data_IF_726863108437
#
_entry.id   IF_726863108437
#
_cell.length_a   1.000
_cell.length_b   1.000
_cell.length_c   1.000
_cell.angle_alpha   90.00
_cell.angle_beta   90.00
_cell.angle_gamma   90.00
#
_symmetry.space_group_name_H-M   'P 1'
#
loop_
_entity.id
_entity.type
_entity.pdbx_description
1 polymer ?
2 non-polymer ?
3 non-polymer ?
4 non-polymer ?
5 water ?
#
# COMPACT_ATOMS: atom_id res chain seq x y z
N UNK A 2 -2.94 -6.13 8.82
CA UNK A 2 -1.61 -6.05 9.61
C UNK A 2 -1.10 -7.36 10.25
N UNK A 3 -0.04 -7.92 9.70
CA UNK A 3 0.53 -9.15 10.29
C UNK A 3 1.29 -8.84 11.57
N UNK A 4 1.37 -9.85 12.44
CA UNK A 4 2.22 -9.78 13.57
C UNK A 4 3.61 -10.12 13.13
N UNK A 5 4.60 -9.50 13.85
CA UNK A 5 6.05 -9.77 13.63
C UNK A 5 6.62 -10.50 14.89
N UNK A 6 5.74 -10.84 15.82
CA UNK A 6 6.15 -11.48 17.03
C UNK A 6 6.18 -13.04 17.01
N UNK A 7 6.18 -13.66 15.84
CA UNK A 7 6.26 -15.08 15.77
C UNK A 7 7.68 -15.44 16.12
N UNK A 8 7.85 -16.37 17.02
CA UNK A 8 9.16 -16.77 17.46
C UNK A 8 9.68 -17.98 16.64
N UNK A 9 10.89 -17.84 16.19
CA UNK A 9 11.62 -18.90 15.43
C UNK A 9 11.88 -20.00 16.40
N UNK A 10 11.99 -21.22 15.89
CA UNK A 10 12.33 -22.38 16.71
C UNK A 10 13.70 -22.27 17.38
N UNK A 11 13.74 -22.62 18.68
CA UNK A 11 14.99 -22.62 19.38
C UNK A 11 15.76 -23.82 18.91
N UNK A 12 16.99 -23.61 18.41
CA UNK A 12 17.82 -24.74 17.95
C UNK A 12 17.43 -25.15 16.52
N UNK A 13 16.86 -24.21 15.75
CA UNK A 13 16.37 -24.49 14.40
C UNK A 13 17.47 -25.11 13.56
N UNK A 14 17.18 -26.25 12.95
CA UNK A 14 18.19 -26.95 12.10
C UNK A 14 17.91 -26.61 10.63
N UNK A 15 18.59 -25.61 10.13
CA UNK A 15 18.28 -25.08 8.78
C UNK A 15 18.59 -26.08 7.65
N UNK A 16 19.64 -26.90 7.79
CA UNK A 16 19.97 -27.85 6.78
C UNK A 16 18.88 -28.93 6.62
N UNK A 17 18.25 -29.38 7.72
CA UNK A 17 17.17 -30.37 7.64
C UNK A 17 15.88 -29.79 6.97
N UNK A 18 15.55 -28.55 7.30
CA UNK A 18 14.41 -27.88 6.75
C UNK A 18 14.58 -27.53 5.23
N UNK A 19 15.71 -26.86 4.88
CA UNK A 19 16.03 -26.51 3.53
C UNK A 19 16.84 -27.59 2.78
N UNK A 20 16.28 -28.75 2.66
CA UNK A 20 17.00 -29.92 2.08
C UNK A 20 16.57 -30.14 0.63
N UNK A 21 15.76 -29.22 0.07
CA UNK A 21 15.37 -29.35 -1.33
C UNK A 21 14.16 -30.19 -1.56
N UNK A 22 13.61 -30.83 -0.52
CA UNK A 22 12.48 -31.75 -0.68
C UNK A 22 11.14 -31.02 -0.37
N UNK A 23 10.07 -31.65 -0.73
CA UNK A 23 8.69 -31.08 -0.56
C UNK A 23 8.11 -31.11 0.84
N UNK A 24 7.48 -30.00 1.22
CA UNK A 24 6.67 -29.90 2.40
C UNK A 24 5.18 -29.71 1.89
N UNK A 25 4.25 -30.50 2.43
CA UNK A 25 2.82 -30.35 2.13
C UNK A 25 2.13 -29.54 3.23
N UNK A 26 1.22 -28.64 2.87
CA UNK A 26 0.40 -27.97 3.86
C UNK A 26 -0.76 -28.88 4.19
N UNK A 27 -0.83 -29.40 5.42
CA UNK A 27 -1.93 -30.26 5.84
C UNK A 27 -3.06 -29.52 6.54
N UNK A 28 -2.76 -28.45 7.24
CA UNK A 28 -3.73 -27.68 7.95
C UNK A 28 -3.29 -26.20 8.04
N UNK A 29 -4.24 -25.27 7.98
CA UNK A 29 -3.88 -23.92 7.93
C UNK A 29 -4.91 -22.99 8.65
N UNK A 30 -4.42 -21.86 9.09
CA UNK A 30 -5.19 -20.87 9.79
C UNK A 30 -4.92 -19.55 9.11
N UNK A 31 -5.92 -19.08 8.33
CA UNK A 31 -5.89 -17.82 7.63
C UNK A 31 -6.70 -16.79 8.46
N UNK A 32 -6.02 -15.78 8.99
CA UNK A 32 -6.64 -14.89 9.93
C UNK A 32 -7.40 -13.81 9.19
N UNK A 33 -7.28 -13.77 7.86
CA UNK A 33 -8.03 -12.78 7.05
C UNK A 33 -8.43 -13.46 5.74
N UNK A 34 -9.41 -14.37 5.80
CA UNK A 34 -9.88 -15.08 4.62
C UNK A 34 -10.53 -14.14 3.57
N UNK A 35 -10.33 -14.50 2.32
CA UNK A 35 -10.91 -13.82 1.22
C UNK A 35 -12.40 -13.94 1.39
N UNK A 36 -13.15 -12.91 1.00
CA UNK A 36 -14.65 -12.99 1.10
C UNK A 36 -15.22 -14.10 0.24
N UNK A 37 -14.50 -14.44 -0.87
CA UNK A 37 -14.92 -15.52 -1.78
C UNK A 37 -14.42 -16.85 -1.29
N UNK A 38 -15.29 -17.86 -1.18
CA UNK A 38 -14.85 -19.25 -0.76
C UNK A 38 -13.74 -19.78 -1.70
N UNK A 39 -12.57 -20.07 -1.11
CA UNK A 39 -11.38 -20.59 -1.80
C UNK A 39 -10.68 -21.64 -0.89
N UNK A 40 -10.95 -22.88 -1.17
CA UNK A 40 -10.39 -23.99 -0.43
C UNK A 40 -9.18 -24.57 -1.24
N UNK A 41 -8.08 -23.87 -1.19
CA UNK A 41 -6.90 -24.28 -1.98
C UNK A 41 -6.05 -25.36 -1.32
N UNK A 42 -5.11 -25.87 -2.09
CA UNK A 42 -4.10 -26.84 -1.62
C UNK A 42 -2.75 -26.19 -1.87
N UNK A 43 -1.78 -26.50 -1.04
CA UNK A 43 -0.43 -25.93 -1.23
C UNK A 43 0.68 -26.84 -0.76
N UNK A 44 1.83 -26.70 -1.39
CA UNK A 44 3.05 -27.37 -1.03
C UNK A 44 4.17 -26.47 -1.40
N UNK A 45 5.37 -26.74 -0.88
CA UNK A 45 6.55 -25.99 -1.12
C UNK A 45 7.85 -26.82 -1.02
N UNK A 46 8.90 -26.34 -1.67
CA UNK A 46 10.27 -26.92 -1.58
C UNK A 46 11.27 -25.79 -1.42
N UNK A 47 12.28 -26.05 -0.61
CA UNK A 47 13.31 -25.05 -0.36
C UNK A 47 14.64 -25.62 -0.07
N UNK A 48 15.68 -25.06 -0.69
CA UNK A 48 17.04 -25.49 -0.54
C UNK A 48 18.01 -24.74 -1.43
N UNK A 49 19.30 -25.12 -1.38
CA UNK A 49 20.31 -24.42 -2.18
C UNK A 49 20.34 -24.91 -3.64
N UNK A 50 20.58 -23.98 -4.54
CA UNK A 50 20.67 -24.24 -5.95
C UNK A 50 21.69 -23.23 -6.53
N UNK A 51 22.76 -23.75 -7.14
CA UNK A 51 23.85 -22.93 -7.62
C UNK A 51 24.23 -21.87 -6.57
N UNK A 52 24.52 -22.34 -5.35
CA UNK A 52 25.02 -21.46 -4.31
C UNK A 52 24.04 -20.47 -3.70
N UNK A 53 22.75 -20.51 -4.06
CA UNK A 53 21.75 -19.60 -3.43
C UNK A 53 20.69 -20.39 -2.64
N UNK A 54 20.13 -19.80 -1.59
CA UNK A 54 18.96 -20.36 -0.92
C UNK A 54 17.70 -19.99 -1.64
N UNK A 55 16.91 -20.98 -2.07
CA UNK A 55 15.73 -20.77 -2.96
C UNK A 55 14.51 -21.48 -2.39
N UNK A 56 13.36 -20.97 -2.73
CA UNK A 56 12.08 -21.48 -2.27
C UNK A 56 11.05 -21.43 -3.41
N UNK A 57 10.47 -22.57 -3.74
CA UNK A 57 9.47 -22.57 -4.75
C UNK A 57 8.11 -22.90 -4.05
N UNK A 58 7.05 -22.34 -4.59
CA UNK A 58 5.68 -22.58 -4.12
C UNK A 58 4.76 -23.19 -5.15
N UNK A 59 3.81 -24.01 -4.70
CA UNK A 59 2.78 -24.59 -5.49
C UNK A 59 1.41 -24.39 -4.83
N UNK A 60 0.43 -23.95 -5.59
CA UNK A 60 -0.97 -23.94 -5.11
C UNK A 60 -1.96 -24.55 -6.17
N UNK A 61 -2.86 -25.33 -5.69
CA UNK A 61 -3.91 -26.02 -6.50
C UNK A 61 -5.30 -25.73 -6.01
N UNK A 62 -6.20 -25.41 -6.96
CA UNK A 62 -7.60 -25.19 -6.68
C UNK A 62 -8.45 -26.34 -7.19
N UNK A 63 -8.99 -27.17 -6.31
CA UNK A 63 -9.86 -28.32 -6.73
C UNK A 63 -11.15 -27.93 -7.49
N UNK A 64 -11.68 -26.77 -7.26
CA UNK A 64 -12.88 -26.33 -7.97
C UNK A 64 -12.66 -26.21 -9.47
N UNK A 65 -11.50 -25.65 -9.86
CA UNK A 65 -11.23 -25.36 -11.28
C UNK A 65 -10.08 -26.25 -11.79
N UNK A 66 -9.35 -26.87 -10.89
CA UNK A 66 -8.09 -27.55 -11.22
C UNK A 66 -6.95 -26.57 -11.65
N UNK A 67 -7.20 -25.31 -11.54
CA UNK A 67 -6.21 -24.32 -11.84
C UNK A 67 -4.99 -24.51 -10.89
N UNK A 68 -3.88 -24.08 -11.40
CA UNK A 68 -2.58 -24.18 -10.69
C UNK A 68 -1.86 -22.79 -10.72
N UNK A 69 -1.12 -22.46 -9.63
CA UNK A 69 -0.15 -21.38 -9.65
C UNK A 69 1.16 -21.64 -8.93
N UNK A 70 2.23 -21.10 -9.48
CA UNK A 70 3.59 -21.28 -8.93
C UNK A 70 4.32 -20.01 -8.68
N UNK A 71 5.28 -20.06 -7.72
CA UNK A 71 6.11 -18.97 -7.41
C UNK A 71 7.52 -19.48 -7.09
N UNK A 72 8.50 -18.61 -7.28
CA UNK A 72 9.92 -18.93 -6.92
C UNK A 72 10.61 -17.66 -6.39
N UNK A 73 11.36 -17.77 -5.32
CA UNK A 73 12.07 -16.67 -4.70
C UNK A 73 13.48 -17.11 -4.31
N UNK A 74 14.41 -16.12 -4.27
CA UNK A 74 15.70 -16.30 -3.59
C UNK A 74 15.43 -15.84 -2.14
N UNK A 75 15.83 -16.60 -1.16
CA UNK A 75 15.56 -16.23 0.19
C UNK A 75 16.71 -15.37 0.80
N UNK A 76 16.30 -14.51 1.71
CA UNK A 76 17.23 -13.62 2.40
C UNK A 76 17.00 -13.89 3.88
N UNK A 77 18.01 -14.41 4.56
CA UNK A 77 17.92 -14.58 6.03
C UNK A 77 17.94 -13.29 6.81
N UNK A 78 16.87 -13.02 7.57
CA UNK A 78 16.81 -11.84 8.42
C UNK A 78 17.52 -12.17 9.79
N UNK A 79 17.10 -13.27 10.38
CA UNK A 79 17.68 -13.77 11.65
C UNK A 79 17.49 -15.22 11.60
N UNK A 80 17.96 -15.94 12.64
CA UNK A 80 17.80 -17.40 12.60
C UNK A 80 16.27 -17.86 12.52
N UNK A 81 15.99 -18.78 11.56
CA UNK A 81 14.64 -19.23 11.28
C UNK A 81 13.62 -18.22 10.69
N UNK A 82 14.06 -17.03 10.30
CA UNK A 82 13.15 -15.95 9.80
C UNK A 82 13.68 -15.46 8.45
N UNK A 83 12.84 -15.53 7.43
CA UNK A 83 13.23 -15.22 6.08
C UNK A 83 12.24 -14.27 5.31
N UNK A 84 12.78 -13.61 4.31
CA UNK A 84 12.04 -12.72 3.42
C UNK A 84 12.19 -13.28 2.01
N UNK A 85 11.15 -13.26 1.25
CA UNK A 85 11.08 -13.80 -0.14
C UNK A 85 10.40 -12.81 -1.09
N UNK A 86 11.17 -12.27 -2.02
CA UNK A 86 10.66 -11.43 -3.11
C UNK A 86 10.26 -12.37 -4.27
N UNK A 87 8.99 -12.71 -4.28
CA UNK A 87 8.55 -13.74 -5.21
C UNK A 87 8.32 -13.26 -6.65
N UNK A 88 8.45 -14.21 -7.56
CA UNK A 88 8.01 -13.98 -8.94
C UNK A 88 7.06 -15.12 -9.33
N UNK A 89 5.96 -14.83 -9.98
CA UNK A 89 4.97 -15.79 -10.31
C UNK A 89 5.42 -16.42 -11.63
N UNK A 90 5.34 -17.75 -11.74
CA UNK A 90 5.87 -18.44 -12.85
C UNK A 90 4.99 -19.66 -13.29
N UNK A 91 5.20 -20.10 -14.59
CA UNK A 91 4.58 -21.29 -15.10
C UNK A 91 5.38 -22.47 -14.49
N UNK A 92 4.89 -23.67 -14.61
CA UNK A 92 5.53 -24.86 -14.08
C UNK A 92 6.96 -25.06 -14.68
N UNK A 93 7.27 -24.42 -15.83
CA UNK A 93 8.58 -24.53 -16.44
C UNK A 93 9.56 -23.39 -16.12
N UNK A 94 9.14 -22.46 -15.28
CA UNK A 94 9.93 -21.35 -14.94
C UNK A 94 9.70 -20.09 -15.75
N UNK A 95 8.83 -20.16 -16.72
CA UNK A 95 8.56 -18.92 -17.53
C UNK A 95 7.85 -17.91 -16.66
N UNK A 96 8.35 -16.67 -16.66
CA UNK A 96 7.88 -15.60 -15.73
C UNK A 96 6.50 -15.00 -16.13
N UNK A 97 5.54 -15.06 -15.22
CA UNK A 97 4.23 -14.43 -15.41
C UNK A 97 4.17 -13.07 -14.77
N UNK A 98 4.67 -12.94 -13.50
CA UNK A 98 4.77 -11.63 -12.86
C UNK A 98 6.23 -11.51 -12.27
N UNK A 99 6.97 -10.52 -12.73
CA UNK A 99 8.39 -10.34 -12.32
C UNK A 99 8.45 -10.01 -10.79
N UNK A 100 9.65 -10.11 -10.28
CA UNK A 100 9.99 -9.62 -8.97
C UNK A 100 9.62 -8.13 -8.92
N UNK A 101 8.83 -7.72 -7.92
CA UNK A 101 8.41 -6.31 -7.82
C UNK A 101 8.55 -5.85 -6.39
N UNK A 102 8.80 -4.54 -6.26
CA UNK A 102 8.91 -3.88 -4.96
C UNK A 102 7.86 -4.24 -3.91
N UNK A 103 6.57 -4.18 -4.25
CA UNK A 103 5.58 -4.47 -3.21
C UNK A 103 5.21 -5.94 -2.99
N UNK A 104 5.80 -6.89 -3.71
CA UNK A 104 5.42 -8.30 -3.65
C UNK A 104 6.49 -9.05 -2.85
N UNK A 105 6.12 -9.45 -1.65
CA UNK A 105 7.07 -10.25 -0.83
C UNK A 105 6.32 -10.94 0.28
N UNK A 106 6.85 -12.05 0.71
CA UNK A 106 6.33 -12.68 1.91
C UNK A 106 7.46 -12.91 2.89
N UNK A 107 7.11 -12.95 4.19
CA UNK A 107 8.08 -13.34 5.22
C UNK A 107 7.55 -14.55 5.87
N UNK A 108 8.45 -15.38 6.39
CA UNK A 108 8.01 -16.50 7.18
C UNK A 108 8.99 -16.77 8.32
N UNK A 109 8.47 -17.44 9.33
CA UNK A 109 9.21 -17.94 10.50
C UNK A 109 8.91 -19.37 10.69
N UNK A 110 9.96 -20.16 10.90
CA UNK A 110 9.81 -21.52 11.27
C UNK A 110 9.69 -21.55 12.75
N UNK A 111 8.47 -21.85 13.25
CA UNK A 111 8.17 -21.85 14.68
C UNK A 111 8.49 -23.18 15.33
N UNK A 112 8.37 -24.27 14.53
CA UNK A 112 8.69 -25.56 14.92
C UNK A 112 9.10 -26.40 13.69
N UNK A 113 10.01 -27.36 13.89
CA UNK A 113 10.37 -28.31 12.84
C UNK A 113 11.10 -29.55 13.34
N UNK A 114 10.90 -30.63 12.63
CA UNK A 114 11.61 -31.90 12.89
C UNK A 114 11.73 -32.59 11.54
N UNK A 115 12.26 -33.79 11.56
CA UNK A 115 12.43 -34.50 10.27
C UNK A 115 11.17 -34.61 9.41
N UNK A 116 9.99 -34.77 10.05
CA UNK A 116 8.78 -35.00 9.34
C UNK A 116 7.73 -33.88 9.31
N UNK A 117 7.81 -32.94 10.26
CA UNK A 117 6.75 -31.91 10.42
C UNK A 117 7.28 -30.53 10.69
N UNK A 118 6.35 -29.57 10.59
CA UNK A 118 6.74 -28.18 10.93
C UNK A 118 5.47 -27.30 11.09
N UNK A 119 5.67 -26.18 11.72
CA UNK A 119 4.66 -25.12 11.85
C UNK A 119 5.37 -23.81 11.47
N UNK A 120 4.78 -23.03 10.55
CA UNK A 120 5.33 -21.83 10.12
C UNK A 120 4.32 -20.73 10.17
N UNK A 121 4.80 -19.51 10.39
CA UNK A 121 3.96 -18.33 10.19
C UNK A 121 4.40 -17.69 8.87
N UNK A 122 3.46 -17.15 8.11
CA UNK A 122 3.72 -16.37 6.92
C UNK A 122 2.99 -15.05 6.98
N UNK A 123 3.52 -14.06 6.30
CA UNK A 123 2.86 -12.79 6.11
C UNK A 123 3.09 -12.43 4.68
N UNK A 124 2.01 -12.29 3.94
CA UNK A 124 2.08 -12.09 2.54
C UNK A 124 1.75 -10.60 2.25
N UNK A 125 2.55 -10.02 1.41
CA UNK A 125 2.34 -8.70 0.84
C UNK A 125 2.26 -8.86 -0.69
N UNK A 126 1.20 -8.30 -1.26
CA UNK A 126 0.95 -8.34 -2.70
C UNK A 126 0.37 -6.95 -3.11
N UNK A 127 0.95 -6.31 -4.14
CA UNK A 127 0.62 -4.91 -4.51
C UNK A 127 0.76 -3.90 -3.38
N UNK A 128 1.77 -4.05 -2.54
CA UNK A 128 1.92 -3.23 -1.31
C UNK A 128 0.93 -3.41 -0.08
N UNK A 129 -0.18 -4.11 -0.31
CA UNK A 129 -1.14 -4.33 0.74
C UNK A 129 -0.77 -5.64 1.52
N UNK A 130 -1.03 -5.59 2.83
CA UNK A 130 -0.88 -6.70 3.75
C UNK A 130 -2.09 -7.61 3.63
N UNK A 131 -1.89 -8.89 3.26
CA UNK A 131 -2.98 -9.85 3.17
C UNK A 131 -3.20 -10.72 4.40
N UNK A 132 -2.49 -10.42 5.47
CA UNK A 132 -2.74 -11.02 6.76
C UNK A 132 -1.94 -12.33 7.04
N UNK A 133 -2.10 -12.79 8.25
CA UNK A 133 -1.34 -13.90 8.76
C UNK A 133 -1.89 -15.19 8.24
N UNK A 134 -0.97 -16.12 7.95
CA UNK A 134 -1.41 -17.46 7.64
C UNK A 134 -0.45 -18.43 8.28
N UNK A 135 -0.96 -19.23 9.19
CA UNK A 135 -0.17 -20.29 9.84
C UNK A 135 -0.42 -21.65 9.04
N UNK A 136 0.65 -22.36 8.79
CA UNK A 136 0.55 -23.63 8.13
C UNK A 136 1.25 -24.71 8.94
N UNK A 137 0.55 -25.83 9.13
CA UNK A 137 1.18 -27.03 9.61
C UNK A 137 1.63 -27.79 8.28
N UNK A 138 2.87 -28.21 8.23
CA UNK A 138 3.51 -28.92 7.14
C UNK A 138 3.84 -30.33 7.57
N UNK A 139 3.96 -31.21 6.56
CA UNK A 139 4.42 -32.58 6.77
C UNK A 139 5.03 -33.08 5.47
N UNK A 140 6.03 -33.99 5.60
CA UNK A 140 6.66 -34.53 4.50
C UNK A 140 5.81 -35.53 3.74
N UNK A 141 4.67 -35.91 4.31
CA UNK A 141 3.70 -36.84 3.69
C UNK A 141 2.35 -36.15 3.75
N UNK A 142 1.67 -36.08 2.62
CA UNK A 142 0.37 -35.42 2.47
C UNK A 142 -0.80 -35.98 3.21
N UNK A 143 -0.77 -37.27 3.54
CA UNK A 143 -1.96 -37.90 4.15
C UNK A 143 -1.73 -38.08 5.68
N UNK A 144 -0.70 -37.46 6.19
CA UNK A 144 -0.36 -37.58 7.54
C UNK A 144 -1.04 -36.55 8.45
N UNK A 145 -1.60 -37.03 9.56
CA UNK A 145 -2.31 -36.19 10.52
C UNK A 145 -1.36 -35.48 11.46
N UNK A 146 -1.76 -34.29 11.91
CA UNK A 146 -0.88 -33.52 12.73
C UNK A 146 -0.54 -34.36 14.03
N UNK A 147 0.73 -34.62 14.27
CA UNK A 147 1.13 -35.37 15.42
C UNK A 147 1.17 -34.46 16.68
N UNK A 148 1.46 -35.09 17.82
CA UNK A 148 1.46 -34.45 19.09
C UNK A 148 2.43 -33.31 19.24
N UNK A 149 3.61 -33.42 18.60
CA UNK A 149 4.65 -32.44 18.68
C UNK A 149 4.25 -31.11 17.98
N UNK A 150 3.74 -31.20 16.79
CA UNK A 150 3.37 -29.96 16.09
C UNK A 150 2.11 -29.40 16.75
N UNK A 151 1.22 -30.24 17.22
CA UNK A 151 0.06 -29.75 17.97
C UNK A 151 0.47 -29.01 19.25
N UNK A 152 1.53 -29.51 19.90
CA UNK A 152 2.12 -28.81 21.06
C UNK A 152 2.60 -27.39 20.62
N UNK A 153 3.22 -27.32 19.44
CA UNK A 153 3.78 -26.07 18.89
C UNK A 153 2.62 -25.09 18.60
N UNK A 154 1.52 -25.62 18.09
CA UNK A 154 0.29 -24.85 17.87
C UNK A 154 -0.17 -24.22 19.23
N UNK A 155 -0.16 -25.01 20.24
CA UNK A 155 -0.55 -24.51 21.61
C UNK A 155 0.44 -23.49 22.10
N UNK A 156 1.74 -23.79 21.93
CA UNK A 156 2.79 -22.86 22.34
C UNK A 156 2.79 -21.52 21.61
N UNK A 157 2.14 -21.44 20.49
CA UNK A 157 1.97 -20.22 19.78
C UNK A 157 0.72 -19.45 20.16
N UNK A 158 0.03 -19.91 21.19
CA UNK A 158 -1.25 -19.37 21.61
C UNK A 158 -2.35 -19.44 20.61
N UNK A 159 -2.45 -20.53 19.90
CA UNK A 159 -3.51 -20.75 18.92
C UNK A 159 -4.29 -22.02 19.30
N UNK A 160 -5.44 -22.26 18.64
CA UNK A 160 -6.21 -23.47 18.85
C UNK A 160 -6.21 -24.30 17.54
N UNK A 161 -5.88 -25.54 17.66
CA UNK A 161 -5.78 -26.40 16.50
C UNK A 161 -7.14 -26.59 15.87
N UNK A 162 -8.14 -26.47 16.69
CA UNK A 162 -9.55 -26.45 16.35
C UNK A 162 -9.86 -25.46 15.24
N UNK A 163 -9.21 -24.32 15.24
CA UNK A 163 -9.54 -23.27 14.27
C UNK A 163 -8.93 -23.53 12.92
N UNK A 164 -7.99 -24.49 12.83
CA UNK A 164 -7.28 -24.76 11.59
C UNK A 164 -8.20 -25.53 10.62
N UNK A 165 -8.01 -25.30 9.31
CA UNK A 165 -8.71 -25.98 8.22
C UNK A 165 -7.82 -27.04 7.54
N UNK A 166 -8.33 -28.26 7.45
CA UNK A 166 -7.61 -29.38 6.93
C UNK A 166 -7.75 -29.48 5.41
N UNK A 167 -6.61 -29.83 4.75
CA UNK A 167 -6.62 -30.05 3.27
C UNK A 167 -6.76 -31.57 2.91
N UNK A 168 -6.96 -32.39 3.93
CA UNK A 168 -6.89 -33.83 3.82
C UNK A 168 -7.89 -34.44 2.91
N UNK A 169 -9.14 -34.04 2.97
CA UNK A 169 -10.10 -34.71 2.02
C UNK A 169 -10.69 -33.67 1.07
N UNK A 170 -9.80 -32.84 0.56
CA UNK A 170 -10.21 -31.67 -0.23
C UNK A 170 -9.91 -31.93 -1.74
N UNK A 171 -9.66 -33.16 -2.11
CA UNK A 171 -9.33 -33.51 -3.51
C UNK A 171 -8.06 -32.83 -4.08
N UNK A 172 -7.04 -32.75 -3.26
CA UNK A 172 -5.83 -32.11 -3.66
C UNK A 172 -5.07 -32.97 -4.66
N UNK A 173 -4.43 -32.35 -5.63
CA UNK A 173 -3.42 -32.98 -6.52
C UNK A 173 -2.15 -32.10 -6.50
N UNK A 174 -0.98 -32.70 -6.56
CA UNK A 174 0.27 -31.99 -6.51
C UNK A 174 1.15 -32.22 -7.73
N UNK A 175 2.27 -31.50 -7.80
CA UNK A 175 3.21 -31.62 -8.88
C UNK A 175 4.62 -31.37 -8.41
N UNK A 176 5.14 -32.36 -7.67
CA UNK A 176 6.44 -32.25 -7.07
C UNK A 176 7.60 -32.15 -8.01
N UNK A 177 7.51 -32.81 -9.16
CA UNK A 177 8.63 -32.70 -10.17
C UNK A 177 8.84 -31.27 -10.57
N UNK A 178 7.79 -30.62 -11.02
CA UNK A 178 7.87 -29.16 -11.37
C UNK A 178 8.28 -28.35 -10.22
N UNK A 179 7.73 -28.68 -9.00
CA UNK A 179 8.04 -27.85 -7.80
C UNK A 179 9.52 -27.90 -7.49
N UNK A 180 10.07 -29.10 -7.53
CA UNK A 180 11.54 -29.24 -7.27
C UNK A 180 12.44 -28.62 -8.33
N UNK A 181 12.06 -28.70 -9.62
CA UNK A 181 12.93 -28.20 -10.64
C UNK A 181 12.92 -26.67 -10.67
N UNK A 182 11.88 -26.07 -10.15
CA UNK A 182 11.80 -24.57 -10.09
C UNK A 182 12.85 -23.93 -9.20
N UNK A 183 13.40 -24.71 -8.31
CA UNK A 183 14.48 -24.23 -7.47
C UNK A 183 15.70 -23.66 -8.24
N UNK A 184 15.92 -24.07 -9.48
CA UNK A 184 17.04 -23.57 -10.31
C UNK A 184 16.62 -22.36 -11.19
N UNK A 185 15.38 -21.94 -11.16
CA UNK A 185 14.85 -20.93 -12.03
C UNK A 185 14.59 -19.62 -11.26
N UNK B 2 -9.21 4.96 -5.62
CA UNK B 2 -8.31 4.75 -6.83
C UNK B 2 -8.36 5.97 -7.80
N UNK B 3 -7.19 6.63 -7.95
CA UNK B 3 -7.09 7.88 -8.69
C UNK B 3 -6.94 7.63 -10.16
N UNK B 4 -7.08 8.73 -10.92
CA UNK B 4 -6.82 8.79 -12.36
C UNK B 4 -5.61 9.66 -12.55
N UNK B 5 -4.72 9.26 -13.46
CA UNK B 5 -3.51 10.06 -13.76
C UNK B 5 -3.61 10.72 -15.13
N UNK B 6 -4.84 10.77 -15.66
CA UNK B 6 -5.11 11.42 -16.95
C UNK B 6 -5.35 12.93 -16.85
N UNK B 7 -5.10 13.54 -15.69
CA UNK B 7 -5.22 14.99 -15.55
C UNK B 7 -4.16 15.68 -16.39
N UNK B 8 -4.58 16.62 -17.20
CA UNK B 8 -3.68 17.33 -18.09
C UNK B 8 -3.28 18.68 -17.48
N UNK B 9 -2.00 18.94 -17.48
CA UNK B 9 -1.45 20.19 -17.06
C UNK B 9 -1.80 21.24 -18.08
N UNK B 10 -1.96 22.47 -17.61
CA UNK B 10 -2.35 23.58 -18.46
C UNK B 10 -1.33 23.84 -19.54
N UNK B 11 -1.81 23.87 -20.80
CA UNK B 11 -0.90 24.24 -21.91
C UNK B 11 -0.41 25.65 -21.67
N UNK B 12 0.92 25.88 -21.78
CA UNK B 12 1.50 27.13 -21.48
C UNK B 12 1.47 27.49 -19.97
N UNK B 13 1.54 26.48 -19.10
CA UNK B 13 1.55 26.71 -17.66
C UNK B 13 2.66 27.69 -17.26
N UNK B 14 2.32 28.77 -16.51
CA UNK B 14 3.26 29.74 -16.00
C UNK B 14 3.57 29.47 -14.49
N UNK B 15 4.67 28.76 -14.26
CA UNK B 15 5.13 28.42 -12.90
C UNK B 15 5.34 29.57 -11.99
N UNK B 16 5.77 30.70 -12.49
CA UNK B 16 6.06 31.88 -11.63
C UNK B 16 4.81 32.57 -11.06
N UNK B 17 3.69 32.57 -11.81
CA UNK B 17 2.43 33.12 -11.29
C UNK B 17 1.76 32.23 -10.24
N UNK B 18 1.81 30.91 -10.42
CA UNK B 18 1.21 30.00 -9.48
C UNK B 18 2.01 29.87 -8.22
N UNK B 19 3.33 29.62 -8.39
CA UNK B 19 4.21 29.45 -7.24
C UNK B 19 4.81 30.79 -6.80
N UNK B 20 3.97 31.77 -6.44
CA UNK B 20 4.48 33.14 -6.18
C UNK B 20 4.54 33.44 -4.74
N UNK B 21 4.31 32.42 -3.91
CA UNK B 21 4.34 32.60 -2.45
C UNK B 21 3.07 33.08 -1.77
N UNK B 22 2.09 33.54 -2.59
CA UNK B 22 0.82 33.98 -2.06
C UNK B 22 -0.15 32.82 -1.75
N UNK B 23 -1.25 33.17 -1.08
CA UNK B 23 -2.31 32.20 -0.69
C UNK B 23 -3.30 31.89 -1.78
N UNK B 24 -3.61 30.61 -1.92
CA UNK B 24 -4.79 30.16 -2.73
C UNK B 24 -5.84 29.64 -1.76
N UNK B 25 -7.09 30.06 -1.91
CA UNK B 25 -8.21 29.46 -1.17
C UNK B 25 -8.94 28.46 -1.99
N UNK B 26 -9.37 27.33 -1.37
CA UNK B 26 -10.24 26.41 -2.04
C UNK B 26 -11.70 26.93 -1.88
N UNK B 27 -12.32 27.33 -2.98
CA UNK B 27 -13.69 27.81 -2.97
C UNK B 27 -14.73 26.76 -3.27
N UNK B 28 -14.34 25.73 -4.02
CA UNK B 28 -15.27 24.72 -4.42
C UNK B 28 -14.43 23.42 -4.61
N UNK B 29 -15.03 22.27 -4.33
CA UNK B 29 -14.29 21.03 -4.53
C UNK B 29 -15.15 19.91 -4.97
N UNK B 30 -14.55 18.93 -5.62
CA UNK B 30 -15.22 17.70 -6.01
C UNK B 30 -14.37 16.49 -5.55
N UNK B 31 -14.86 15.87 -4.46
CA UNK B 31 -14.21 14.70 -3.89
C UNK B 31 -14.93 13.42 -4.41
N UNK B 32 -14.22 12.60 -5.19
CA UNK B 32 -14.80 11.42 -5.78
C UNK B 32 -14.92 10.24 -4.80
N UNK B 33 -14.22 10.30 -3.67
CA UNK B 33 -14.34 9.23 -2.67
C UNK B 33 -14.65 9.82 -1.35
N UNK B 34 -15.83 10.43 -1.18
CA UNK B 34 -16.15 11.10 0.11
C UNK B 34 -16.47 10.00 1.19
N UNK B 35 -16.35 10.39 2.46
CA UNK B 35 -16.83 9.52 3.56
C UNK B 35 -18.37 9.44 3.48
N UNK B 36 -18.96 8.43 4.15
CA UNK B 36 -20.45 8.30 4.15
C UNK B 36 -21.13 9.49 4.85
N UNK B 37 -20.49 10.03 5.89
CA UNK B 37 -20.85 11.35 6.38
C UNK B 37 -19.70 12.29 5.97
N UNK B 38 -19.86 12.93 4.79
CA UNK B 38 -18.84 13.85 4.21
C UNK B 38 -18.29 14.91 5.22
N UNK B 39 -16.98 15.08 5.18
CA UNK B 39 -16.29 16.03 6.05
C UNK B 39 -16.36 17.46 5.40
N UNK B 40 -17.20 18.32 5.96
CA UNK B 40 -17.39 19.70 5.42
C UNK B 40 -16.34 20.67 5.88
N UNK B 41 -15.13 20.52 5.33
CA UNK B 41 -13.97 21.33 5.81
C UNK B 41 -13.71 22.53 4.90
N UNK B 42 -12.74 23.32 5.32
CA UNK B 42 -12.23 24.45 4.61
C UNK B 42 -10.70 24.24 4.38
N UNK B 43 -10.20 24.64 3.21
CA UNK B 43 -8.77 24.49 2.88
C UNK B 43 -8.14 25.68 2.16
N UNK B 44 -6.86 25.87 2.38
CA UNK B 44 -6.07 26.88 1.73
C UNK B 44 -4.63 26.42 1.70
N UNK B 45 -3.83 27.08 0.85
CA UNK B 45 -2.42 26.74 0.65
C UNK B 45 -1.59 27.90 0.15
N UNK B 46 -0.29 27.82 0.38
CA UNK B 46 0.66 28.84 -0.14
C UNK B 46 1.79 28.07 -0.83
N UNK B 47 1.94 28.32 -2.09
CA UNK B 47 2.92 27.61 -2.93
C UNK B 47 3.92 28.63 -3.48
N UNK B 48 5.18 28.25 -3.44
CA UNK B 48 6.25 29.13 -3.83
C UNK B 48 7.52 28.29 -3.91
N UNK B 49 8.65 28.98 -3.80
CA UNK B 49 9.95 28.26 -3.70
C UNK B 49 10.67 28.78 -2.49
N UNK B 50 11.40 27.86 -1.82
CA UNK B 50 12.28 28.22 -0.70
C UNK B 50 13.53 27.32 -0.77
N UNK B 51 14.70 27.91 -0.44
CA UNK B 51 15.96 27.18 -0.53
C UNK B 51 16.17 26.64 -1.96
N UNK B 52 15.63 27.38 -2.97
CA UNK B 52 15.85 27.01 -4.36
C UNK B 52 15.03 25.79 -4.80
N UNK B 53 14.06 25.35 -3.93
CA UNK B 53 13.19 24.20 -4.21
C UNK B 53 11.72 24.60 -4.18
N UNK B 54 10.94 24.05 -5.12
CA UNK B 54 9.53 24.34 -5.04
C UNK B 54 8.97 23.75 -3.72
N UNK B 55 8.15 24.51 -3.05
CA UNK B 55 7.54 24.09 -1.81
C UNK B 55 6.04 24.50 -1.71
N UNK B 56 5.28 23.75 -0.89
CA UNK B 56 3.87 24.05 -0.60
C UNK B 56 3.51 23.81 0.84
N UNK B 57 2.79 24.76 1.41
CA UNK B 57 2.16 24.62 2.75
C UNK B 57 0.62 24.56 2.64
N UNK B 58 -0.01 23.60 3.30
CA UNK B 58 -1.46 23.39 3.33
C UNK B 58 -2.04 23.73 4.72
N UNK B 59 -3.25 24.28 4.69
CA UNK B 59 -4.07 24.49 5.87
C UNK B 59 -5.45 23.91 5.67
N UNK B 60 -5.97 23.25 6.71
CA UNK B 60 -7.33 22.71 6.69
C UNK B 60 -8.07 23.00 8.03
N UNK B 61 -9.28 23.53 7.92
CA UNK B 61 -10.05 23.85 9.09
C UNK B 61 -11.44 23.17 9.11
N UNK B 62 -11.80 22.65 10.29
CA UNK B 62 -13.13 21.98 10.51
C UNK B 62 -13.99 22.95 11.34
N UNK B 63 -14.95 23.59 10.68
CA UNK B 63 -15.82 24.62 11.32
C UNK B 63 -16.51 24.15 12.61
N UNK B 64 -16.98 22.90 12.59
CA UNK B 64 -17.68 22.29 13.73
C UNK B 64 -16.81 22.23 15.04
N UNK B 65 -15.62 21.65 14.93
CA UNK B 65 -14.75 21.49 16.07
C UNK B 65 -13.79 22.66 16.19
N UNK B 66 -13.69 23.44 15.10
CA UNK B 66 -12.63 24.45 15.02
C UNK B 66 -11.18 23.83 14.95
N UNK B 67 -11.09 22.56 14.67
CA UNK B 67 -9.82 21.92 14.54
C UNK B 67 -9.08 22.43 13.28
N UNK B 68 -7.75 22.46 13.34
CA UNK B 68 -6.93 22.88 12.14
C UNK B 68 -5.77 21.92 11.96
N UNK B 69 -5.36 21.72 10.69
CA UNK B 69 -4.08 21.00 10.44
C UNK B 69 -3.23 21.64 9.37
N UNK B 70 -1.90 21.42 9.49
CA UNK B 70 -0.94 22.00 8.66
C UNK B 70 0.01 20.94 8.11
N UNK B 71 0.41 21.14 6.86
CA UNK B 71 1.35 20.30 6.21
C UNK B 71 2.31 21.18 5.38
N UNK B 72 3.56 20.75 5.31
CA UNK B 72 4.55 21.38 4.38
C UNK B 72 5.19 20.28 3.57
N UNK B 73 5.40 20.50 2.26
CA UNK B 73 6.06 19.60 1.37
C UNK B 73 7.07 20.27 0.43
N UNK B 74 8.19 19.57 0.15
CA UNK B 74 9.12 19.92 -0.91
C UNK B 74 8.50 19.30 -2.13
N UNK B 75 8.36 20.08 -3.18
CA UNK B 75 7.76 19.54 -4.39
C UNK B 75 8.84 19.10 -5.42
N UNK B 76 8.54 17.98 -6.05
CA UNK B 76 9.28 17.48 -7.13
C UNK B 76 8.41 17.67 -8.37
N UNK B 77 8.98 18.30 -9.38
CA UNK B 77 8.31 18.44 -10.67
C UNK B 77 8.50 17.18 -11.54
N UNK B 78 7.41 16.46 -11.85
CA UNK B 78 7.45 15.33 -12.82
C UNK B 78 7.55 15.93 -14.24
N UNK B 79 6.85 17.07 -14.43
CA UNK B 79 6.78 17.81 -15.72
C UNK B 79 6.01 19.11 -15.48
N UNK B 80 6.11 20.07 -16.36
CA UNK B 80 5.44 21.37 -16.17
C UNK B 80 3.97 21.26 -15.74
N UNK B 81 3.72 21.74 -14.52
CA UNK B 81 2.39 21.69 -13.91
C UNK B 81 1.99 20.41 -13.20
N UNK B 82 2.88 19.39 -13.18
CA UNK B 82 2.59 18.15 -12.43
C UNK B 82 3.69 17.94 -11.37
N UNK B 83 3.27 17.66 -10.13
CA UNK B 83 4.20 17.64 -8.99
C UNK B 83 3.83 16.52 -8.04
N UNK B 84 4.83 16.13 -7.26
CA UNK B 84 4.73 15.11 -6.21
C UNK B 84 5.14 15.76 -4.89
N UNK B 85 4.27 15.71 -3.87
CA UNK B 85 4.61 16.29 -2.59
C UNK B 85 4.71 15.25 -1.47
N UNK B 86 5.89 15.17 -0.87
CA UNK B 86 6.10 14.31 0.31
C UNK B 86 5.97 15.13 1.59
N UNK B 87 4.78 15.17 2.12
CA UNK B 87 4.44 16.11 3.19
C UNK B 87 4.84 15.65 4.56
N UNK B 88 5.01 16.65 5.41
CA UNK B 88 5.18 16.47 6.84
C UNK B 88 4.02 17.17 7.54
N UNK B 89 3.43 16.54 8.51
CA UNK B 89 2.41 17.15 9.39
C UNK B 89 3.15 17.98 10.38
N UNK B 90 2.69 19.22 10.55
CA UNK B 90 3.28 20.18 11.46
C UNK B 90 2.26 21.02 12.21
N UNK B 91 2.77 21.73 13.22
CA UNK B 91 1.98 22.70 14.00
C UNK B 91 2.09 24.04 13.26
N UNK B 92 1.40 25.05 13.69
CA UNK B 92 1.40 26.37 13.01
C UNK B 92 2.73 27.02 13.06
N UNK B 93 3.52 26.72 14.10
CA UNK B 93 4.77 27.31 14.25
C UNK B 93 5.90 26.55 13.54
N UNK B 94 5.56 25.43 12.87
CA UNK B 94 6.60 24.62 12.22
C UNK B 94 7.00 23.32 12.90
N UNK B 95 6.62 23.16 14.15
CA UNK B 95 7.01 22.00 14.92
C UNK B 95 6.52 20.72 14.23
N UNK B 96 7.46 19.81 13.93
CA UNK B 96 7.10 18.56 13.23
C UNK B 96 6.28 17.58 14.09
N UNK B 97 5.07 17.23 13.63
CA UNK B 97 4.21 16.24 14.23
C UNK B 97 4.41 14.86 13.58
N UNK B 98 4.47 14.78 12.22
CA UNK B 98 4.78 13.50 11.53
C UNK B 98 5.79 13.80 10.43
N UNK B 99 7.00 13.22 10.50
CA UNK B 99 8.04 13.42 9.50
C UNK B 99 7.58 12.91 8.13
N UNK B 100 8.35 13.27 7.11
CA UNK B 100 8.20 12.69 5.78
C UNK B 100 8.33 11.22 5.88
N UNK B 101 7.34 10.48 5.32
CA UNK B 101 7.26 9.04 5.38
C UNK B 101 6.99 8.55 3.96
N UNK B 102 7.65 7.44 3.61
CA UNK B 102 7.63 6.86 2.25
C UNK B 102 6.29 6.70 1.56
N UNK B 103 5.24 6.31 2.34
CA UNK B 103 3.97 6.12 1.68
C UNK B 103 2.98 7.27 1.78
N UNK B 104 3.46 8.40 2.29
CA UNK B 104 2.66 9.58 2.59
C UNK B 104 2.99 10.63 1.58
N UNK B 105 2.10 10.79 0.61
CA UNK B 105 2.36 11.77 -0.37
C UNK B 105 1.10 12.08 -1.20
N UNK B 106 1.08 13.26 -1.81
CA UNK B 106 0.05 13.56 -2.79
C UNK B 106 0.69 14.04 -4.06
N UNK B 107 0.00 13.77 -5.21
CA UNK B 107 0.36 14.37 -6.47
C UNK B 107 -0.69 15.38 -6.86
N UNK B 108 -0.30 16.41 -7.62
CA UNK B 108 -1.28 17.36 -8.12
C UNK B 108 -0.92 17.86 -9.55
N UNK B 109 -1.95 18.22 -10.30
CA UNK B 109 -1.81 18.80 -11.65
C UNK B 109 -2.57 20.12 -11.69
N UNK B 110 -1.94 21.14 -12.16
CA UNK B 110 -2.52 22.45 -12.37
C UNK B 110 -3.10 22.46 -13.75
N UNK B 111 -4.41 22.20 -13.83
CA UNK B 111 -5.14 22.01 -15.08
C UNK B 111 -5.47 23.35 -15.77
N UNK B 112 -5.57 24.43 -14.97
CA UNK B 112 -5.78 25.77 -15.43
C UNK B 112 -5.35 26.76 -14.29
N UNK B 113 -4.78 27.90 -14.68
CA UNK B 113 -4.48 28.99 -13.73
C UNK B 113 -4.25 30.29 -14.48
N UNK B 114 -4.62 31.38 -13.86
CA UNK B 114 -4.25 32.73 -14.27
C UNK B 114 -3.90 33.54 -13.01
N UNK B 115 -3.93 34.86 -13.07
CA UNK B 115 -3.53 35.65 -11.93
C UNK B 115 -4.47 35.50 -10.70
N UNK B 116 -5.79 35.29 -10.91
CA UNK B 116 -6.74 35.23 -9.81
C UNK B 116 -7.26 33.86 -9.40
N UNK B 117 -7.16 32.86 -10.30
CA UNK B 117 -7.89 31.63 -10.18
C UNK B 117 -7.16 30.37 -10.72
N UNK B 118 -7.62 29.21 -10.25
CA UNK B 118 -7.11 27.95 -10.71
C UNK B 118 -8.03 26.81 -10.50
N UNK B 119 -7.73 25.70 -11.17
CA UNK B 119 -8.37 24.38 -11.00
C UNK B 119 -7.25 23.39 -10.98
N UNK B 120 -7.22 22.52 -9.94
CA UNK B 120 -6.23 21.57 -9.85
C UNK B 120 -6.83 20.26 -9.54
N UNK B 121 -6.11 19.19 -9.87
CA UNK B 121 -6.49 17.84 -9.54
C UNK B 121 -5.54 17.41 -8.47
N UNK B 122 -6.05 16.64 -7.49
CA UNK B 122 -5.24 16.08 -6.39
C UNK B 122 -5.48 14.55 -6.30
N UNK B 123 -4.43 13.87 -5.83
CA UNK B 123 -4.52 12.47 -5.52
C UNK B 123 -3.75 12.29 -4.23
N UNK B 124 -4.49 11.94 -3.15
CA UNK B 124 -3.91 11.76 -1.84
C UNK B 124 -3.55 10.30 -1.55
N UNK B 125 -2.30 10.11 -1.14
CA UNK B 125 -1.81 8.80 -0.73
C UNK B 125 -1.36 8.85 0.76
N UNK B 126 -1.91 7.95 1.60
CA UNK B 126 -1.61 7.87 3.07
C UNK B 126 -1.45 6.41 3.46
N UNK B 127 -0.36 6.12 4.19
CA UNK B 127 0.05 4.72 4.41
C UNK B 127 0.01 3.86 3.17
N UNK B 128 0.39 4.41 2.03
CA UNK B 128 0.37 3.66 0.75
C UNK B 128 -1.02 3.18 0.15
N UNK B 129 -2.12 3.78 0.62
CA UNK B 129 -3.41 3.52 -0.01
C UNK B 129 -3.94 4.81 -0.66
N UNK B 130 -4.34 4.70 -1.93
CA UNK B 130 -4.99 5.75 -2.70
C UNK B 130 -6.24 6.14 -1.91
N UNK B 131 -6.32 7.43 -1.55
CA UNK B 131 -7.51 7.99 -0.93
C UNK B 131 -8.46 8.66 -1.90
N UNK B 132 -8.17 8.57 -3.17
CA UNK B 132 -9.06 9.10 -4.17
C UNK B 132 -8.84 10.53 -4.69
N UNK B 133 -9.52 10.80 -5.79
CA UNK B 133 -9.39 12.06 -6.50
C UNK B 133 -10.10 13.15 -5.76
N UNK B 134 -9.46 14.30 -5.78
CA UNK B 134 -10.09 15.49 -5.29
C UNK B 134 -9.72 16.61 -6.20
N UNK B 135 -10.75 17.23 -6.79
CA UNK B 135 -10.56 18.43 -7.64
C UNK B 135 -10.89 19.69 -6.84
N UNK B 136 -10.10 20.74 -7.02
CA UNK B 136 -10.27 21.98 -6.33
C UNK B 136 -10.27 23.17 -7.25
N UNK B 137 -11.25 24.04 -7.06
CA UNK B 137 -11.26 25.34 -7.67
C UNK B 137 -10.63 26.31 -6.65
N UNK B 138 -9.58 27.03 -7.06
CA UNK B 138 -8.90 28.00 -6.17
C UNK B 138 -9.12 29.43 -6.60
N UNK B 139 -8.98 30.36 -5.65
CA UNK B 139 -9.00 31.80 -5.94
C UNK B 139 -8.13 32.55 -4.97
N UNK B 140 -7.49 33.58 -5.41
CA UNK B 140 -6.67 34.46 -4.61
C UNK B 140 -7.48 35.23 -3.55
N UNK B 141 -8.78 35.32 -3.75
CA UNK B 141 -9.67 36.00 -2.78
C UNK B 141 -10.73 35.03 -2.35
N UNK B 142 -10.92 34.89 -1.03
CA UNK B 142 -11.79 33.79 -0.50
C UNK B 142 -13.28 33.94 -0.82
N UNK B 143 -13.74 35.15 -1.04
CA UNK B 143 -15.13 35.43 -1.33
C UNK B 143 -15.46 35.65 -2.84
N UNK B 144 -14.51 35.35 -3.72
CA UNK B 144 -14.74 35.45 -5.14
C UNK B 144 -15.32 34.10 -5.71
N UNK B 145 -16.41 34.20 -6.51
CA UNK B 145 -17.05 33.04 -7.11
C UNK B 145 -16.28 32.58 -8.39
N UNK B 146 -16.40 31.32 -8.71
CA UNK B 146 -15.70 30.76 -9.82
C UNK B 146 -16.13 31.57 -11.09
N UNK B 147 -15.18 32.09 -11.80
CA UNK B 147 -15.47 32.88 -12.99
C UNK B 147 -15.56 32.00 -14.22
N UNK B 148 -15.95 32.57 -15.34
CA UNK B 148 -16.15 31.78 -16.57
C UNK B 148 -14.88 31.00 -17.07
N UNK B 149 -13.69 31.50 -16.83
CA UNK B 149 -12.48 30.89 -17.29
C UNK B 149 -12.21 29.56 -16.56
N UNK B 150 -12.35 29.57 -15.25
CA UNK B 150 -12.20 28.29 -14.53
C UNK B 150 -13.37 27.33 -14.72
N UNK B 151 -14.57 27.85 -14.86
CA UNK B 151 -15.71 26.98 -15.14
C UNK B 151 -15.51 26.31 -16.57
N UNK B 152 -14.92 27.07 -17.48
CA UNK B 152 -14.62 26.53 -18.79
C UNK B 152 -13.62 25.38 -18.67
N UNK B 153 -12.61 25.54 -17.75
CA UNK B 153 -11.67 24.51 -17.44
C UNK B 153 -12.35 23.25 -16.85
N UNK B 154 -13.31 23.43 -15.95
CA UNK B 154 -14.10 22.32 -15.39
C UNK B 154 -14.86 21.52 -16.54
N UNK B 155 -15.54 22.28 -17.38
CA UNK B 155 -16.15 21.65 -18.60
C UNK B 155 -15.11 20.93 -19.49
N UNK B 156 -13.95 21.54 -19.65
CA UNK B 156 -12.90 21.03 -20.52
C UNK B 156 -12.29 19.66 -20.02
N UNK B 157 -12.40 19.43 -18.73
CA UNK B 157 -11.95 18.18 -18.13
C UNK B 157 -13.11 17.18 -18.00
N UNK B 158 -14.28 17.49 -18.62
CA UNK B 158 -15.44 16.60 -18.66
C UNK B 158 -16.07 16.41 -17.35
N UNK B 159 -16.06 17.46 -16.53
CA UNK B 159 -16.63 17.48 -15.24
C UNK B 159 -17.88 18.37 -15.28
N UNK B 160 -18.73 18.26 -14.26
CA UNK B 160 -19.87 19.20 -14.09
C UNK B 160 -19.59 20.04 -12.85
N UNK B 161 -19.64 21.36 -13.02
CA UNK B 161 -19.46 22.24 -11.94
C UNK B 161 -20.53 22.06 -10.89
N UNK B 162 -21.76 21.71 -11.30
CA UNK B 162 -22.86 21.40 -10.38
C UNK B 162 -22.56 20.27 -9.40
N UNK B 163 -21.66 19.37 -9.75
CA UNK B 163 -21.28 18.32 -8.75
C UNK B 163 -20.32 18.85 -7.63
N UNK B 164 -19.71 20.02 -7.82
CA UNK B 164 -18.76 20.57 -6.83
C UNK B 164 -19.52 21.10 -5.60
N UNK B 165 -18.85 21.11 -4.45
CA UNK B 165 -19.37 21.65 -3.28
C UNK B 165 -18.69 22.94 -2.91
N UNK B 166 -19.48 23.95 -2.49
CA UNK B 166 -18.94 25.23 -2.13
C UNK B 166 -18.46 25.24 -0.69
N UNK B 167 -17.46 26.06 -0.41
CA UNK B 167 -17.00 26.32 0.96
C UNK B 167 -17.47 27.72 1.50
N UNK B 168 -18.28 28.43 0.71
CA UNK B 168 -18.62 29.82 1.05
C UNK B 168 -19.54 30.03 2.21
N UNK B 169 -20.48 29.09 2.37
CA UNK B 169 -21.56 29.26 3.41
C UNK B 169 -21.15 28.47 4.67
N UNK B 170 -19.87 28.10 4.77
CA UNK B 170 -19.50 27.03 5.72
C UNK B 170 -18.93 27.52 7.04
N UNK B 171 -18.85 28.84 7.24
CA UNK B 171 -18.24 29.43 8.43
C UNK B 171 -16.72 29.15 8.52
N UNK B 172 -16.07 29.23 7.35
CA UNK B 172 -14.63 29.05 7.29
C UNK B 172 -13.82 30.15 7.90
N UNK B 173 -12.72 29.80 8.56
CA UNK B 173 -11.71 30.79 9.05
C UNK B 173 -10.34 30.34 8.58
N UNK B 174 -9.44 31.33 8.30
CA UNK B 174 -8.13 31.06 7.71
C UNK B 174 -6.95 31.61 8.48
N UNK B 175 -5.79 30.97 8.32
CA UNK B 175 -4.63 31.40 9.06
C UNK B 175 -3.46 31.66 8.11
N UNK B 176 -3.54 32.79 7.38
CA UNK B 176 -2.59 33.04 6.36
C UNK B 176 -1.18 33.34 6.82
N UNK B 177 -1.07 33.98 8.01
CA UNK B 177 0.25 34.30 8.57
C UNK B 177 1.04 32.99 8.74
N UNK B 178 0.45 32.00 9.38
CA UNK B 178 1.12 30.68 9.55
C UNK B 178 1.40 30.00 8.28
N UNK B 179 0.49 30.20 7.30
CA UNK B 179 0.69 29.56 6.02
C UNK B 179 1.97 30.06 5.41
N UNK B 180 2.17 31.37 5.43
CA UNK B 180 3.27 31.95 4.67
C UNK B 180 4.58 31.75 5.37
N UNK B 181 4.51 31.72 6.71
CA UNK B 181 5.68 31.39 7.55
C UNK B 181 6.22 30.00 7.35
N UNK B 182 5.33 29.06 7.11
CA UNK B 182 5.75 27.63 6.92
C UNK B 182 6.50 27.45 5.59
N UNK B 183 6.09 28.23 4.60
CA UNK B 183 6.64 28.12 3.30
C UNK B 183 8.08 28.57 3.34
N UNK B 184 8.27 29.79 3.89
CA UNK B 184 9.58 30.51 3.87
C UNK B 184 10.65 29.93 4.79
N UNK B 185 10.27 29.59 6.02
CA UNK B 185 11.16 28.89 6.93
C UNK B 185 11.40 27.45 6.42
#
# INVERSE_FOLDING_TARGET
MKCTKNALAQTGFNKDKYFNGDVWYVTDYLDLEPDDVPKRYCAALAAGTASGKLKEALYCYDPKTQDTFYDVSELQEESPGKYTANFKKVEKNGNVKVDVTSGNYYTFTVMYADDSSALIHTCLHKGNKDLGDLYAVLNRNKDTNAGDKVKGAVTAASLKFSDFISTKDNKCEYDNVSLKSLLTK
MKCTKNALAQTGFNKDKYFNGDVWYVTDYLDLEPDDVPKRYCAALAAGTASGKLKEALYCYDPKTQDTFYDVSELQEESPGKYTANFKKVEKNGNVKVDVTSGNYYTFTVMYADDSSALIHTCLHKGNKDLGDLYAVLNRNKDTNAGDKVKGAVTAASLKFSDFISTKDNKCEYDNVSLKSLLTK
#
